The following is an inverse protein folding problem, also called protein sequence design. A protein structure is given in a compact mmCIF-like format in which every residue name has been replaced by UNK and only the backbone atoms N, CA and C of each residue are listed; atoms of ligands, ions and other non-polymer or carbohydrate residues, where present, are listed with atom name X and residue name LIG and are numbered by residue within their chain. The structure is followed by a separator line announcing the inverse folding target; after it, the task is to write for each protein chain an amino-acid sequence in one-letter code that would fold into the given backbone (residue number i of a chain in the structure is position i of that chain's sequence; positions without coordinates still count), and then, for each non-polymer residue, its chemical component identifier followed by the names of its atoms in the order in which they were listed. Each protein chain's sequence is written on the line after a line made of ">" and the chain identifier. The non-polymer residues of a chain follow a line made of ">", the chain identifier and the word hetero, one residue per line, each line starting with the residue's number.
data_IF_715489291947
#
_entry.id   IF_715489291947
#
_cell.length_a   1.000
_cell.length_b   1.000
_cell.length_c   1.000
_cell.angle_alpha   90.00
_cell.angle_beta   90.00
_cell.angle_gamma   90.00
#
_symmetry.space_group_name_H-M   'P 1'
#
loop_
_entity.id
_entity.type
_entity.pdbx_description
1 polymer ?
#
# COMPACT_ATOMS: atom_id res chain seq x y z
N UNK A 1 -32.50 -12.92 -1.34
CA UNK A 1 -30.89 -13.38 -1.63
C UNK A 1 -30.01 -12.11 -2.21
N UNK A 2 -30.99 -11.15 -2.83
CA UNK A 2 -29.69 -9.98 -4.03
C UNK A 2 -29.13 -9.39 -2.88
N UNK A 3 -29.79 -8.72 -1.57
CA UNK A 3 -28.89 -8.07 -0.46
C UNK A 3 -27.91 -8.68 0.27
N UNK A 4 -27.87 -9.92 0.31
CA UNK A 4 -27.10 -10.80 1.06
C UNK A 4 -25.69 -11.33 0.20
N UNK A 5 -25.43 -11.40 -0.97
CA UNK A 5 -24.96 -11.02 -2.28
C UNK A 5 -23.96 -9.96 -2.25
N UNK A 6 -24.90 -9.00 -2.33
CA UNK A 6 -24.05 -7.39 -2.13
C UNK A 6 -23.58 -7.27 -0.84
N UNK A 7 -23.74 -7.68 0.18
CA UNK A 7 -22.89 -8.13 1.81
C UNK A 7 -21.84 -8.72 1.50
N UNK A 8 -21.79 -9.79 0.86
CA UNK A 8 -20.77 -10.87 0.61
C UNK A 8 -19.68 -10.19 -0.60
N UNK A 9 -20.31 -9.33 -1.62
CA UNK A 9 -19.11 -8.60 -2.34
C UNK A 9 -18.23 -7.45 -1.60
N UNK A 10 -19.16 -6.89 -1.02
CA UNK A 10 -18.27 -5.71 0.16
C UNK A 10 -17.47 -6.26 0.87
N UNK A 11 -17.59 -7.67 1.47
CA UNK A 11 -16.67 -8.16 2.64
C UNK A 11 -15.18 -8.59 1.68
N UNK A 12 -15.94 -9.29 0.52
CA UNK A 12 -14.61 -9.82 -0.15
C UNK A 12 -13.70 -8.76 -0.67
N UNK A 13 -14.58 -7.56 -1.61
CA UNK A 13 -13.65 -6.43 -1.64
C UNK A 13 -12.35 -6.00 -0.65
N UNK A 14 -13.29 -5.95 0.57
CA UNK A 14 -12.10 -5.07 1.50
C UNK A 14 -11.43 -6.28 1.98
N UNK A 15 -11.77 -7.57 2.19
CA UNK A 15 -10.26 -8.69 2.53
C UNK A 15 -9.81 -8.08 1.20
N UNK A 16 -9.78 -8.19 0.00
CA UNK A 16 -8.77 -7.95 -1.09
C UNK A 16 -7.96 -6.90 -0.31
N UNK A 17 -8.55 -5.66 -0.57
CA UNK A 17 -8.41 -4.28 -0.18
C UNK A 17 -7.12 -4.37 0.82
N UNK A 18 -7.81 -5.12 1.90
CA UNK A 18 -6.65 -5.98 3.21
C UNK A 18 -5.73 -6.53 3.07
N UNK A 19 -5.64 -7.41 2.18
CA UNK A 19 -4.52 -8.51 1.81
C UNK A 19 -3.87 -7.86 0.84
N UNK A 20 -3.88 -6.94 0.16
CA UNK A 20 -3.11 -6.36 -0.14
C UNK A 20 -1.85 -5.86 0.06
N UNK A 21 -1.92 -5.56 1.17
CA UNK A 21 -1.39 -4.72 2.47
C UNK A 21 0.23 -5.89 2.70
N UNK A 22 0.00 -7.27 3.16
CA UNK A 22 0.76 -8.31 3.01
C UNK A 22 1.56 -8.96 2.02
N UNK A 23 1.90 -8.69 0.71
CA UNK A 23 2.10 -8.80 -0.41
C UNK A 23 3.75 -8.87 -0.14
N UNK A 24 4.10 -7.41 -0.26
CA UNK A 24 5.97 -7.37 -0.33
C UNK A 24 5.79 -7.46 1.73
N UNK A 25 7.36 -7.63 1.92
CA UNK A 25 7.43 -7.37 2.78
C UNK A 25 8.39 -6.10 2.34
N UNK A 26 8.29 -4.74 3.60
CA UNK A 26 9.02 -3.95 2.87
C UNK A 26 10.69 -3.42 2.95
N UNK A 27 11.16 -4.51 3.45
CA UNK A 27 12.37 -4.53 2.89
C UNK A 27 12.96 -5.21 2.05
N UNK A 28 12.07 -5.68 1.49
CA UNK A 28 12.44 -5.86 -0.16
C UNK A 28 12.30 -4.63 -1.07
N UNK A 29 11.44 -3.88 -0.72
CA UNK A 29 10.93 -2.64 -1.53
C UNK A 29 12.26 -1.51 -0.98
N UNK A 30 13.33 -1.94 0.44
CA UNK A 30 13.85 -0.59 0.65
C UNK A 30 15.26 -1.11 0.10
N UNK A 31 15.87 -2.38 0.06
CA UNK A 31 17.03 -2.82 -0.72
C UNK A 31 16.72 -2.89 -2.37
N UNK A 32 15.90 -2.39 -2.48
CA UNK A 32 16.02 -1.81 -4.51
C UNK A 32 16.10 -0.64 -4.41
N UNK A 33 15.88 0.43 -3.62
CA UNK A 33 15.88 1.89 -3.73
C UNK A 33 17.69 2.39 -4.33
N UNK A 34 17.36 3.13 -4.75
CA UNK A 34 18.86 3.72 -5.72
C UNK A 34 19.58 4.44 -4.36
N UNK A 35 20.85 4.44 -4.37
CA UNK A 35 21.82 5.05 -3.67
C UNK A 35 21.57 6.62 -3.89
N UNK A 36 21.48 7.51 -3.17
CA UNK A 36 21.56 9.09 -3.46
C UNK A 36 22.73 9.34 -3.58
N UNK A 37 23.50 10.02 -4.81
CA UNK A 37 24.88 10.41 -5.16
C UNK A 37 25.87 11.46 -4.05
N UNK A 38 24.71 11.96 -3.08
CA UNK A 38 25.79 12.17 -1.86
C UNK A 38 25.71 11.55 -0.82
N UNK A 39 26.05 10.10 -0.58
CA UNK A 39 26.27 9.03 0.03
C UNK A 39 27.34 8.17 -0.49
N UNK A 40 27.85 8.75 -1.84
CA UNK A 40 29.05 8.25 -2.25
C UNK A 40 30.29 9.24 -1.68
N UNK A 41 31.16 8.72 -1.02
CA UNK A 41 32.22 9.70 -0.88
C UNK A 41 33.53 9.74 -1.96
N UNK A 42 34.48 10.69 -1.85
CA UNK A 42 35.13 10.59 -2.95
C UNK A 42 36.42 9.75 -3.32
N UNK A 43 36.13 8.75 -4.21
CA UNK A 43 37.44 7.57 -3.77
C UNK A 43 36.88 6.62 -3.62
N UNK A 44 35.79 6.19 -3.05
CA UNK A 44 35.28 5.10 -2.84
C UNK A 44 34.59 3.96 -3.47
N UNK A 45 35.14 2.61 -3.24
CA UNK A 45 34.94 1.49 -4.31
C UNK A 45 32.77 1.42 -4.47
N UNK A 46 32.37 1.43 -2.91
CA UNK A 46 31.06 1.47 -2.80
C UNK A 46 30.65 2.42 -1.76
N UNK A 47 29.36 1.92 -1.58
CA UNK A 47 28.60 2.50 0.22
C UNK A 47 27.76 1.46 0.12
N UNK A 48 27.93 1.41 1.79
CA UNK A 48 27.00 0.56 2.54
C UNK A 48 26.34 1.23 2.87
N UNK A 49 24.60 1.60 3.16
CA UNK A 49 23.37 2.07 3.52
C UNK A 49 23.09 1.01 4.68
N UNK A 50 23.09 1.47 5.96
CA UNK A 50 22.69 1.05 7.39
C UNK A 50 21.09 0.86 7.31
N UNK A 51 20.26 -0.02 7.18
CA UNK A 51 18.65 0.29 7.28
C UNK A 51 18.59 0.93 8.63
N UNK A 52 18.12 1.71 8.94
CA UNK A 52 17.36 2.74 10.22
C UNK A 52 16.24 1.94 11.06
N UNK A 53 15.24 2.41 9.72
CA UNK A 53 13.90 1.69 10.01
C UNK A 53 12.81 1.51 8.36
N UNK A 54 12.47 -0.02 8.64
CA UNK A 54 11.43 0.09 7.54
C UNK A 54 10.08 -0.61 7.89
N UNK A 55 9.16 0.26 7.42
CA UNK A 55 7.81 -0.06 7.67
C UNK A 55 6.85 0.23 6.74
N UNK A 56 5.87 -0.39 7.01
CA UNK A 56 4.67 0.06 5.99
C UNK A 56 3.71 0.91 6.53
N UNK A 57 3.48 1.59 5.31
CA UNK A 57 2.54 3.07 5.58
C UNK A 57 0.74 2.71 4.93
N UNK A 58 0.11 2.91 5.08
CA UNK A 58 -1.26 2.84 4.67
C UNK A 58 -0.90 4.37 4.23
N UNK A 59 -1.78 4.98 2.84
CA UNK A 59 -1.71 6.29 2.62
C UNK A 59 -3.24 6.57 1.61
N UNK A 60 -4.20 5.37 1.10
CA UNK A 60 -5.38 4.92 0.55
C UNK A 60 -4.76 4.00 -0.31
N UNK A 61 -3.72 4.11 -0.67
CA UNK A 61 -2.39 3.06 -1.41
C UNK A 61 -1.80 2.46 -0.29
N UNK A 62 -0.83 1.08 -0.67
CA UNK A 62 0.07 0.83 0.20
C UNK A 62 1.59 1.38 -0.53
N UNK A 63 2.17 1.81 0.40
CA UNK A 63 3.64 2.50 0.74
C UNK A 63 4.22 1.68 1.70
N UNK A 64 5.63 1.61 1.10
CA UNK A 64 6.45 1.31 2.09
C UNK A 64 7.67 2.58 2.36
N UNK A 65 8.00 3.11 3.56
CA UNK A 65 8.61 3.81 4.40
C UNK A 65 10.21 3.30 4.46
N UNK A 66 11.12 3.89 3.69
CA UNK A 66 12.56 3.18 3.93
C UNK A 66 13.28 4.27 4.45
N UNK A 67 13.87 4.14 5.79
CA UNK A 67 14.85 5.03 6.65
C UNK A 67 16.19 4.35 6.42
N UNK A 68 16.99 4.76 5.58
CA UNK A 68 18.30 4.51 5.40
C UNK A 68 19.65 5.15 5.59
N UNK A 69 20.77 5.12 6.71
CA UNK A 69 22.09 6.07 7.04
C UNK A 69 23.52 5.37 6.33
N UNK A 70 23.78 6.32 6.27
CA UNK A 70 25.45 6.41 5.33
C UNK A 70 25.81 6.80 6.42
N UNK A 71 26.98 5.74 6.96
CA UNK A 71 28.01 6.09 8.30
C UNK A 71 28.91 6.93 7.73
N UNK A 72 29.45 6.49 6.05
CA UNK A 72 30.78 7.08 6.10
C UNK A 72 30.03 8.86 5.84
N UNK A 73 29.46 9.18 5.04
CA UNK A 73 28.93 10.63 5.06
C UNK A 73 28.43 11.27 6.10
N UNK A 74 27.31 10.53 6.94
CA UNK A 74 26.33 11.25 8.17
C UNK A 74 24.94 11.29 7.24
N UNK A 75 24.99 10.73 6.25
CA UNK A 75 23.48 11.43 5.26
C UNK A 75 22.55 10.25 6.20
N UNK A 76 21.59 11.01 6.48
CA UNK A 76 20.07 10.04 6.44
C UNK A 76 19.28 10.47 5.56
N UNK A 77 18.39 9.31 4.87
CA UNK A 77 17.01 9.45 4.16
C UNK A 77 16.38 8.92 4.41
N UNK A 78 15.21 9.18 4.19
CA UNK A 78 13.52 8.85 4.47
C UNK A 78 12.91 8.86 3.03
N UNK A 79 12.82 7.61 2.49
CA UNK A 79 11.72 7.57 1.48
C UNK A 79 10.33 6.99 1.62
N UNK A 80 9.24 7.31 1.13
CA UNK A 80 7.97 6.92 0.88
C UNK A 80 7.96 6.40 -0.45
N UNK A 81 7.91 4.86 -0.27
CA UNK A 81 7.89 3.96 -2.13
C UNK A 81 6.36 3.45 -2.07
N UNK A 82 5.53 4.09 -2.89
CA UNK A 82 4.28 3.71 -3.38
C UNK A 82 4.46 1.94 -3.94
N UNK A 83 4.17 1.62 -3.12
CA UNK A 83 4.23 0.05 -4.00
C UNK A 83 2.79 -0.66 -4.78
N UNK A 84 3.32 -0.20 -6.43
CA UNK A 84 2.39 0.03 -7.32
C UNK A 84 1.57 -1.16 -7.47
N UNK A 85 2.60 -2.66 -7.61
CA UNK A 85 1.26 -3.42 -7.70
C UNK A 85 0.21 -3.75 -6.56
N UNK A 86 0.94 -4.17 -5.33
CA UNK A 86 -0.52 -4.01 -4.59
C UNK A 86 -1.21 -3.31 -3.88
N UNK A 87 -0.53 -1.88 -4.49
CA UNK A 87 -2.04 -0.64 -4.46
C UNK A 87 -3.12 -0.70 -5.34
N UNK A 88 -2.44 -1.47 -7.00
CA UNK A 88 -3.60 -1.63 -8.00
C UNK A 88 -4.56 -2.66 -7.52
N UNK A 89 -4.04 -3.53 -6.88
CA UNK A 89 -4.95 -5.02 -5.99
C UNK A 89 -5.81 -4.13 -5.40
N UNK A 90 -5.14 -3.07 -3.98
CA UNK A 90 -6.02 -2.31 -3.51
C UNK A 90 -7.34 -1.29 -3.98
N UNK A 91 -6.41 -0.83 -4.76
CA UNK A 91 -8.29 0.24 -5.74
C UNK A 91 -8.89 -0.67 -6.35
N UNK A 92 -8.61 -1.99 -6.73
CA UNK A 92 -9.37 -3.00 -7.25
C UNK A 92 -10.57 -3.51 -5.91
N UNK A 93 -10.23 -3.76 -4.97
CA UNK A 93 -10.80 -4.24 -4.37
C UNK A 93 -12.16 -3.03 -3.32
N UNK A 94 -11.81 -1.76 -3.65
CA UNK A 94 -11.97 -0.75 -3.06
C UNK A 94 -13.19 -0.21 -4.36
N UNK A 95 -12.96 -0.38 -5.43
CA UNK A 95 -13.94 -0.48 -6.12
C UNK A 95 -14.65 -1.13 -6.94
N UNK A 96 -14.40 -2.38 -6.25
CA UNK A 96 -15.50 -3.52 -6.34
C UNK A 96 -16.43 -3.53 -4.83
N UNK A 97 -15.75 -3.04 -3.66
CA UNK A 97 -16.71 -2.70 -2.29
C UNK A 97 -17.69 -1.78 -2.51
N UNK A 98 -17.39 -0.59 -2.95
CA UNK A 98 -17.73 0.44 -3.89
C UNK A 98 -18.98 0.15 -4.25
N UNK A 99 -18.81 -0.61 -5.50
CA UNK A 99 -19.96 -1.02 -6.69
C UNK A 99 -21.00 -1.41 -5.81
N UNK A 100 -20.40 -2.65 -5.24
CA UNK A 100 -21.57 -3.68 -4.53
C UNK A 100 -21.98 -2.98 -2.80
N UNK A 101 -21.33 -1.72 -2.53
CA UNK A 101 -22.44 -0.80 -1.81
C UNK A 101 -23.37 0.07 -2.16
N UNK A 102 -22.49 0.35 -3.34
CA UNK A 102 -24.09 1.55 -4.21
C UNK A 102 -25.15 0.33 -4.87
N UNK A 103 -25.18 -1.23 -5.44
CA UNK A 103 -26.12 -1.89 -5.61
C UNK A 103 -26.82 -1.93 -4.29
N UNK A 104 -26.34 -2.20 -3.41
CA UNK A 104 -27.13 -2.33 -1.79
C UNK A 104 -28.27 -1.49 -1.61
N UNK A 105 -27.21 -0.39 -1.21
CA UNK A 105 -28.19 1.35 -1.49
C UNK A 105 -29.18 1.55 -2.11
N UNK A 106 -29.08 1.37 -3.31
CA UNK A 106 -30.04 1.47 -4.39
C UNK A 106 -31.64 0.02 -4.00
N UNK A 107 -31.00 -1.01 -3.44
CA UNK A 107 -32.14 -2.26 -3.22
C UNK A 107 -32.79 -1.36 -1.87
N UNK A 108 -31.97 -1.32 -1.22
CA UNK A 108 -33.12 0.29 0.82
C UNK A 108 -33.43 1.11 -0.06
N UNK A 109 -33.37 1.93 -0.78
CA UNK A 109 -34.34 2.98 -1.47
C UNK A 109 -35.49 2.13 -1.38
N UNK A 110 -35.31 1.03 -2.70
CA UNK A 110 -36.71 0.66 -2.89
C UNK A 110 -37.59 -0.02 -2.16
N UNK A 111 -37.25 -0.96 -1.10
CA UNK A 111 -37.85 -1.59 0.32
C UNK A 111 -37.98 -0.06 0.66
N UNK A 112 -37.72 1.02 1.26
CA UNK A 112 -38.28 2.27 2.49
C UNK A 112 -39.71 2.85 1.12
N UNK A 113 -39.99 2.94 -0.30
CA UNK A 113 -40.51 3.42 -1.02
C UNK A 113 -41.91 2.56 -0.70
N UNK A 114 -41.64 1.07 -0.81
CA UNK A 114 -42.74 0.57 -0.81
C UNK A 114 -43.42 -0.08 0.72
N UNK A 115 -43.03 0.58 2.13
CA UNK A 115 -43.39 0.15 2.90
C UNK A 115 -44.14 1.55 3.72
#
# INVERSE_FOLDING_TARGET
>A
MRKTLALFGIAAGLTVYVAAFFINAPIEVCTTQPIPPSAFTPGADGVVATPAISSKVWVVLVATRCESTYPATGIHTSDLIVEWGPSTLAVAGLVAAASALWIWLGYRADEAEQS
#
